data_IF_962918153592
#
_entry.id   IF_962918153592
#
_cell.length_a   1.000
_cell.length_b   1.000
_cell.length_c   1.000
_cell.angle_alpha   90.00
_cell.angle_beta   90.00
_cell.angle_gamma   90.00
#
_symmetry.space_group_name_H-M   'P 1'
#
loop_
_entity.id
_entity.type
_entity.pdbx_description
1 polymer ?
#
# COMPACT_ATOMS: atom_id res chain seq x y z
N UNK A 1 -0.19 10.38 -5.12
CA UNK A 1 -1.70 10.41 -5.79
C UNK A 1 -2.87 10.12 -4.72
N UNK A 2 -3.15 11.00 -3.89
CA UNK A 2 -3.90 11.53 -2.77
C UNK A 2 -4.39 9.94 -2.23
N UNK A 3 -5.16 9.05 -3.08
CA UNK A 3 -5.28 7.76 -2.96
C UNK A 3 -4.70 6.59 -3.01
N UNK A 4 -3.37 6.60 -3.57
CA UNK A 4 -3.06 5.50 -3.96
C UNK A 4 -1.31 5.52 -2.56
N UNK A 5 -1.33 6.66 -1.97
CA UNK A 5 -0.63 6.83 -0.56
C UNK A 5 -1.04 5.95 0.79
N UNK A 6 -2.54 6.32 0.37
CA UNK A 6 -3.19 5.87 1.40
C UNK A 6 -3.29 4.24 1.72
N UNK A 7 -3.77 3.45 -0.09
CA UNK A 7 -4.12 1.75 0.45
C UNK A 7 -3.00 1.56 0.62
N UNK A 8 -1.66 1.58 0.97
CA UNK A 8 -1.02 0.85 1.53
C UNK A 8 -1.24 -0.15 2.86
N UNK A 9 -0.67 -0.88 3.25
CA UNK A 9 -0.08 -1.65 4.65
C UNK A 9 0.51 -0.81 5.50
N UNK A 10 1.38 -0.45 5.07
CA UNK A 10 2.45 0.08 5.29
C UNK A 10 2.73 1.56 4.97
N UNK A 11 3.16 2.90 5.38
CA UNK A 11 3.74 3.68 5.10
C UNK A 11 4.52 3.82 4.12
N UNK A 12 4.61 4.55 3.06
CA UNK A 12 6.16 4.74 2.04
C UNK A 12 6.95 5.31 3.08
N UNK A 13 7.84 4.68 3.10
CA UNK A 13 9.42 4.79 3.91
C UNK A 13 10.69 5.58 2.82
N UNK A 14 10.98 6.89 2.85
CA UNK A 14 11.93 7.42 1.89
C UNK A 14 13.34 7.03 2.52
N UNK A 15 14.26 7.41 1.82
CA UNK A 15 15.53 7.11 2.62
C UNK A 15 16.02 8.26 2.53
N UNK A 16 17.40 8.53 2.58
CA UNK A 16 18.08 9.68 2.97
C UNK A 16 18.27 10.29 2.03
N UNK A 17 18.06 9.61 0.38
CA UNK A 17 17.91 10.76 -0.77
C UNK A 17 16.83 10.80 -1.48
N UNK A 18 15.43 10.27 -0.17
CA UNK A 18 14.08 10.68 -0.96
C UNK A 18 13.59 9.82 -1.83
N UNK A 19 14.33 8.62 -2.05
CA UNK A 19 13.87 7.76 -2.65
C UNK A 19 13.21 6.37 -2.16
N UNK A 20 12.54 5.61 -2.98
CA UNK A 20 12.03 4.41 -2.04
C UNK A 20 12.64 3.38 -2.19
N UNK A 21 12.42 2.77 -0.97
CA UNK A 21 13.31 1.50 -1.18
C UNK A 21 12.71 0.56 -1.65
N UNK A 22 13.76 -0.27 -2.34
CA UNK A 22 13.91 -1.74 -3.00
C UNK A 22 13.56 -2.86 -1.83
N UNK A 23 12.46 -3.20 -2.02
CA UNK A 23 11.75 -4.21 -1.39
C UNK A 23 12.25 -5.61 -1.32
N UNK A 24 12.77 -6.28 0.05
CA UNK A 24 13.42 -7.63 -0.42
C UNK A 24 12.35 -8.76 0.28
N UNK A 25 10.98 -8.55 0.43
CA UNK A 25 10.06 -9.03 0.54
C UNK A 25 9.67 -10.37 -0.78
N UNK A 26 9.19 -11.41 -1.39
CA UNK A 26 8.65 -11.51 -1.76
C UNK A 26 7.39 -11.16 -2.88
N UNK A 27 7.83 -11.30 -4.28
CA UNK A 27 6.40 -10.89 -4.73
C UNK A 27 6.74 -9.23 -5.14
N UNK A 28 5.98 -8.56 -5.27
CA UNK A 28 6.23 -6.91 -5.36
C UNK A 28 6.54 -6.26 -3.99
N UNK A 29 6.87 -6.79 -3.13
CA UNK A 29 6.83 -6.50 -1.88
C UNK A 29 5.97 -5.74 -1.16
N UNK A 30 4.83 -5.47 -1.59
CA UNK A 30 4.06 -4.62 -1.07
C UNK A 30 2.63 -5.07 -0.80
N UNK A 31 1.85 -4.49 0.16
CA UNK A 31 1.00 -5.26 0.54
C UNK A 31 -0.30 -4.10 0.79
N UNK A 32 -1.60 -4.81 1.05
CA UNK A 32 -2.84 -3.62 0.40
C UNK A 32 -3.44 -3.89 2.09
N UNK A 33 -4.07 -2.84 2.64
CA UNK A 33 -4.90 -2.23 3.98
C UNK A 33 -6.18 -2.84 3.07
N UNK A 34 -6.96 -3.81 3.54
CA UNK A 34 -8.52 -4.28 3.09
C UNK A 34 -9.56 -3.06 3.46
N UNK A 35 -9.20 -2.53 4.47
CA UNK A 35 -10.13 -1.66 5.31
C UNK A 35 -10.00 -0.09 4.10
N UNK A 36 -9.14 0.14 3.60
CA UNK A 36 -9.08 1.13 2.78
C UNK A 36 -8.99 0.90 1.84
N UNK A 37 -8.97 -0.31 0.86
CA UNK A 37 -9.26 -0.69 -0.23
C UNK A 37 -10.92 -0.91 -0.29
N UNK A 38 -11.77 -1.48 0.64
CA UNK A 38 -13.02 -1.47 0.87
C UNK A 38 -13.68 0.40 1.24
N UNK A 39 -13.32 1.04 2.00
CA UNK A 39 -13.45 2.87 1.79
C UNK A 39 -13.25 3.14 0.63
N UNK A 40 -12.34 3.29 -0.79
CA UNK A 40 -12.71 3.72 -1.59
C UNK A 40 -12.94 2.77 -2.96
N UNK A 41 -13.21 1.64 -2.90
CA UNK A 41 -13.76 0.57 -3.97
C UNK A 41 -15.02 0.50 -3.89
N UNK A 42 -15.69 0.56 -2.22
CA UNK A 42 -17.10 0.45 -1.81
C UNK A 42 -17.76 -1.00 -2.03
N UNK A 43 -16.83 -1.97 -2.30
CA UNK A 43 -16.68 -3.24 -2.38
C UNK A 43 -16.54 -3.79 -1.07
N UNK A 44 -17.04 -4.89 -0.68
CA UNK A 44 -17.28 -5.34 1.04
C UNK A 44 -16.42 -6.80 0.65
N UNK A 45 -15.12 -7.15 1.06
CA UNK A 45 -15.34 -8.33 1.29
C UNK A 45 -14.46 -8.88 0.24
N UNK A 46 -13.00 -7.48 -0.29
CA UNK A 46 -12.84 -8.02 -1.44
C UNK A 46 -11.18 -8.96 -1.37
N UNK A 47 -10.97 -8.73 0.11
CA UNK A 47 -9.80 -9.66 0.16
C UNK A 47 -10.40 -11.08 0.95
N UNK A 48 -11.58 -11.34 0.76
CA UNK A 48 -11.65 -12.62 1.71
C UNK A 48 -12.12 -13.85 0.68
#
# INVERSE_FOLDING_TARGET
SAYVDDLSAKPWELDADGYLQIPTLPGIGFELDAKKVEKYSAISDFLS
#
